data_IF_302818816797
#
_entry.id   IF_302818816797
#
_cell.length_a   1.000
_cell.length_b   1.000
_cell.length_c   1.000
_cell.angle_alpha   90.00
_cell.angle_beta   90.00
_cell.angle_gamma   90.00
#
_symmetry.space_group_name_H-M   'P 1'
#
loop_
_entity.id
_entity.type
_entity.pdbx_description
1 polymer ?
#
# COMPACT_ATOMS: atom_id res chain seq x y z
N UNK A 1 -18.28 -23.18 -9.02
CA UNK A 1 -17.76 -21.95 -10.14
C UNK A 1 -16.79 -21.35 -9.47
N UNK A 2 -14.76 -22.24 -9.61
CA UNK A 2 -14.22 -20.87 -8.78
C UNK A 2 -13.98 -19.93 -9.33
N UNK A 3 -14.40 -18.92 -8.29
CA UNK A 3 -13.64 -17.57 -8.92
C UNK A 3 -12.40 -17.53 -9.03
N UNK A 4 -12.47 -17.08 -10.17
CA UNK A 4 -10.73 -16.59 -10.47
C UNK A 4 -10.27 -15.58 -9.92
N UNK A 5 -9.15 -15.69 -9.57
CA UNK A 5 -8.42 -14.54 -8.85
C UNK A 5 -7.60 -13.62 -9.48
N UNK A 6 -7.78 -12.45 -9.73
CA UNK A 6 -6.90 -11.53 -10.52
C UNK A 6 -5.88 -10.67 -9.53
N UNK A 7 -5.04 -12.10 -9.49
CA UNK A 7 -3.80 -10.73 -8.95
C UNK A 7 -3.23 -9.73 -9.33
N UNK A 8 -3.43 -9.27 -10.62
CA UNK A 8 -3.08 -8.24 -11.49
C UNK A 8 -3.62 -7.28 -11.02
N UNK A 9 -4.91 -7.44 -11.12
CA UNK A 9 -5.85 -6.13 -10.38
C UNK A 9 -5.35 -5.94 -9.16
N UNK A 10 -5.06 -7.14 -8.18
CA UNK A 10 -4.53 -6.33 -6.93
C UNK A 10 -3.36 -5.97 -6.99
N UNK A 11 -2.46 -6.00 -7.58
CA UNK A 11 -0.97 -5.30 -7.50
C UNK A 11 -1.78 -3.72 -8.17
N UNK A 12 -2.17 -3.75 -9.34
CA UNK A 12 -2.70 -2.43 -9.80
C UNK A 12 -3.14 -1.70 -8.87
N UNK A 13 -4.10 -1.79 -8.19
CA UNK A 13 -4.41 -1.67 -6.79
C UNK A 13 -3.26 -0.99 -5.50
N UNK A 14 -2.50 -1.63 -5.19
CA UNK A 14 -1.26 -1.21 -4.26
C UNK A 14 -0.61 -0.32 -5.21
N UNK A 15 -0.46 -0.18 -6.76
CA UNK A 15 0.21 0.53 -7.32
C UNK A 15 -0.65 2.11 -7.15
N UNK A 16 -1.65 2.05 -7.31
CA UNK A 16 -2.91 3.31 -7.59
C UNK A 16 -2.79 3.50 -6.14
N UNK A 17 -2.40 3.36 -5.00
CA UNK A 17 -2.58 3.74 -3.55
C UNK A 17 -1.16 4.34 -3.14
N UNK A 18 0.25 4.22 -3.76
CA UNK A 18 1.23 4.51 -3.98
C UNK A 18 1.76 5.63 -4.48
N UNK A 19 0.83 5.72 -5.59
CA UNK A 19 0.71 6.75 -6.53
C UNK A 19 -0.15 7.96 -5.82
N UNK A 20 -1.48 7.47 -4.97
CA UNK A 20 -1.85 8.50 -4.82
C UNK A 20 -1.12 8.83 -3.35
N UNK A 21 -0.13 8.18 -2.39
CA UNK A 21 0.44 8.92 -1.60
C UNK A 21 1.44 10.10 -2.05
N UNK A 22 2.01 9.47 -3.31
CA UNK A 22 3.25 10.41 -4.09
C UNK A 22 2.05 11.52 -4.12
N UNK A 23 1.08 11.40 -4.84
CA UNK A 23 0.62 12.77 -5.20
C UNK A 23 0.35 13.52 -4.14
N UNK A 24 -0.32 12.77 -3.00
CA UNK A 24 -0.41 13.62 -1.74
C UNK A 24 1.01 14.74 -1.24
N UNK A 25 2.17 13.59 -1.39
CA UNK A 25 3.42 14.49 -1.03
C UNK A 25 3.95 15.50 -1.62
N UNK A 26 3.53 15.42 -3.05
CA UNK A 26 3.50 16.52 -4.19
C UNK A 26 3.04 17.72 -3.65
N UNK A 27 1.74 17.26 -3.78
CA UNK A 27 0.78 18.68 -3.40
C UNK A 27 0.98 19.46 -2.36
N UNK A 28 1.55 18.60 -1.47
CA UNK A 28 2.06 19.27 0.51
C UNK A 28 3.15 19.56 0.18
N UNK A 29 4.66 19.66 -0.39
CA UNK A 29 5.57 20.10 -0.91
C UNK A 29 5.50 21.13 -1.78
N UNK A 30 4.58 21.57 -2.39
CA UNK A 30 4.34 22.81 -3.47
C UNK A 30 3.35 23.60 -2.74
N UNK A 31 2.67 22.93 -1.37
CA UNK A 31 2.52 24.64 -0.07
C UNK A 31 3.55 24.52 0.96
N UNK A 32 4.80 24.06 0.37
CA UNK A 32 5.69 24.37 1.68
C UNK A 32 5.35 23.52 2.81
N UNK A 33 4.73 22.64 2.51
CA UNK A 33 4.55 21.32 3.92
C UNK A 33 5.25 20.46 3.62
N UNK A 34 5.69 19.43 4.92
CA UNK A 34 6.72 18.49 5.65
C UNK A 34 5.06 17.58 5.47
N UNK A 35 5.21 16.11 4.93
CA UNK A 35 4.30 15.24 5.26
C UNK A 35 4.99 13.82 6.02
N UNK A 36 4.50 13.76 7.17
CA UNK A 36 4.60 12.12 7.77
C UNK A 36 4.26 10.84 7.34
N UNK A 37 4.93 10.15 7.45
CA UNK A 37 4.55 8.68 7.40
C UNK A 37 3.13 8.61 8.08
N UNK A 38 2.85 8.57 9.21
CA UNK A 38 1.18 8.40 9.81
C UNK A 38 -0.04 9.33 9.10
N UNK A 39 0.54 10.82 8.74
CA UNK A 39 -0.61 10.97 8.01
C UNK A 39 -0.87 11.00 6.81
N UNK A 40 -0.30 10.01 5.61
CA UNK A 40 -0.25 9.37 4.72
C UNK A 40 -0.66 8.25 5.21
N UNK A 41 -0.69 7.39 5.48
CA UNK A 41 -1.74 6.63 6.14
C UNK A 41 -2.51 7.04 6.77
N UNK A 42 -3.38 7.85 7.28
CA UNK A 42 -4.43 8.45 7.87
C UNK A 42 -5.26 8.96 6.44
N UNK A 43 -4.64 9.13 6.03
CA UNK A 43 -5.30 10.42 5.07
C UNK A 43 -5.54 9.63 3.48
N UNK A 44 -4.56 8.34 3.13
CA UNK A 44 -4.51 8.02 2.09
C UNK A 44 -4.87 6.48 2.08
N UNK A 45 -4.08 5.75 2.88
CA UNK A 45 -4.59 3.62 3.23
C UNK A 45 -5.66 4.20 4.00
N UNK A 46 -5.90 4.56 5.04
CA UNK A 46 -7.10 4.44 5.64
C UNK A 46 -8.24 4.53 4.82
N UNK A 47 -8.73 5.37 4.70
CA UNK A 47 -9.81 5.43 4.05
C UNK A 47 -10.11 5.04 2.44
N UNK A 48 -8.67 4.28 2.02
CA UNK A 48 -8.94 3.24 0.72
C UNK A 48 -10.09 2.09 1.42
N UNK A 49 -9.70 1.73 2.44
CA UNK A 49 -10.29 0.70 3.10
C UNK A 49 -9.97 -0.77 2.42
N UNK A 50 -8.23 -0.68 1.71
CA UNK A 50 -7.76 -1.69 1.45
C UNK A 50 -6.87 -2.30 2.26
N UNK A 51 -6.46 -1.47 3.62
CA UNK A 51 -5.35 -1.95 4.76
C UNK A 51 -6.16 -2.93 5.37
N UNK A 52 -5.53 -4.13 5.75
CA UNK A 52 -5.24 -5.28 6.99
C UNK A 52 -5.06 -4.48 8.04
N UNK A 53 -5.88 -3.88 8.64
CA UNK A 53 -5.56 -2.67 10.35
C UNK A 53 -5.23 -4.04 11.23
N UNK A 54 -5.64 -5.32 11.52
CA UNK A 54 -5.20 -6.07 12.48
C UNK A 54 -3.56 -6.49 12.18
N UNK A 55 -3.27 -6.86 11.02
CA UNK A 55 -1.93 -7.09 10.44
C UNK A 55 -0.93 -5.99 10.74
N UNK A 56 -1.39 -4.78 10.28
CA UNK A 56 -0.71 -3.60 10.67
C UNK A 56 -0.46 -3.17 11.93
N UNK A 57 -1.27 -3.52 12.97
CA UNK A 57 -1.58 -3.61 14.56
C UNK A 57 -0.32 -4.53 14.84
N UNK A 58 -0.24 -5.52 14.41
CA UNK A 58 0.74 -6.81 14.41
C UNK A 58 2.02 -6.72 14.49
N UNK A 59 2.51 -5.94 12.96
CA UNK A 59 3.66 -5.76 12.67
C UNK A 59 4.49 -4.55 12.73
N UNK A 60 5.73 -4.06 13.70
CA UNK A 60 6.39 -3.08 13.54
C UNK A 60 7.62 -3.00 13.06
N UNK A 61 7.59 -3.28 11.78
CA UNK A 61 8.44 -3.38 10.35
C UNK A 61 9.29 -2.01 10.40
N UNK A 62 10.19 -2.04 10.40
CA UNK A 62 11.54 -1.54 10.10
C UNK A 62 12.25 -1.71 8.85
N UNK A 63 12.04 -0.73 7.48
CA UNK A 63 11.38 0.26 7.14
C UNK A 63 9.76 -0.17 7.84
N UNK A 64 9.27 1.08 7.97
CA UNK A 64 6.95 0.61 8.12
C UNK A 64 6.74 0.09 6.87
N UNK A 65 5.73 -0.35 7.21
CA UNK A 65 4.80 -1.44 6.01
C UNK A 65 3.54 -1.57 6.83
N UNK A 66 2.62 -1.14 5.34
CA UNK A 66 1.30 -1.28 5.52
C UNK A 66 0.87 -2.56 4.62
N UNK A 67 -0.01 -3.33 5.33
CA UNK A 67 -0.84 -4.61 4.97
C UNK A 67 -1.95 -4.30 4.03
N UNK A 68 -2.10 -4.54 2.77
CA UNK A 68 -3.59 -4.38 2.70
C UNK A 68 -4.37 -6.28 3.14
N UNK A 69 -5.62 -6.24 2.51
CA UNK A 69 -6.32 -7.15 2.45
C UNK A 69 -6.27 -8.31 1.65
N UNK A 70 -5.30 -8.06 0.08
CA UNK A 70 -4.88 -8.80 -0.64
C UNK A 70 -3.40 -9.68 -0.01
N UNK A 71 -2.46 -10.32 -1.54
CA UNK A 71 -1.82 -10.77 -1.09
C UNK A 71 -0.39 -9.42 -1.23
N UNK A 72 -0.63 -8.35 -1.37
CA UNK A 72 0.11 -7.55 -1.37
C UNK A 72 -0.07 -6.20 -0.51
N UNK A 73 1.24 -5.72 -0.08
CA UNK A 73 1.18 -4.53 0.65
C UNK A 73 2.06 -3.30 0.30
N UNK A 74 1.99 -2.06 0.88
CA UNK A 74 2.76 -1.02 0.99
C UNK A 74 4.68 -0.85 1.60
N UNK A 75 5.62 -1.32 1.05
CA UNK A 75 6.77 -0.82 2.03
C UNK A 75 6.79 0.76 1.80
N UNK A 76 7.33 1.02 3.50
CA UNK A 76 7.96 2.79 3.01
C UNK A 76 9.47 2.84 2.44
N UNK A 77 10.33 3.58 1.51
CA UNK A 77 11.40 3.53 1.21
C UNK A 77 12.04 4.98 1.49
N UNK A 78 12.46 4.96 2.64
CA UNK A 78 13.28 6.07 3.17
C UNK A 78 14.09 6.92 2.58
N UNK A 79 15.22 6.40 1.56
CA UNK A 79 16.09 6.74 0.82
C UNK A 79 14.89 8.01 -1.01
N UNK A 80 13.70 7.28 -0.88
CA UNK A 80 13.13 7.83 -1.81
C UNK A 80 12.02 8.68 -1.41
N UNK A 81 11.61 8.71 0.28
CA UNK A 81 10.37 9.12 0.75
C UNK A 81 8.79 8.90 0.12
N UNK A 82 8.99 7.54 -0.58
CA UNK A 82 8.07 6.95 -1.44
C UNK A 82 7.43 5.78 -0.34
N UNK A 83 6.25 4.97 -1.31
CA UNK A 83 5.97 3.33 -0.99
C UNK A 83 6.00 3.49 -2.08
N UNK A 84 6.23 1.44 -1.91
CA UNK A 84 6.62 0.55 -3.13
C UNK A 84 5.19 -0.50 -2.77
N UNK A 85 4.89 -1.23 -3.51
CA UNK A 85 4.17 -2.11 -3.66
C UNK A 85 5.10 -3.50 -3.15
N UNK A 86 5.00 -4.47 -2.00
CA UNK A 86 5.32 -5.97 -1.74
C UNK A 86 4.57 -7.03 -2.03
N UNK A 87 4.85 -8.11 -1.50
CA UNK A 87 4.31 -9.54 -1.41
C UNK A 87 4.28 -9.88 -0.71
N UNK A 88 3.44 -10.14 -0.36
CA UNK A 88 3.98 -10.80 1.40
C UNK A 88 2.40 -12.47 1.16
N UNK A 89 1.37 -12.13 0.42
CA UNK A 89 0.91 -13.49 0.79
C UNK A 89 1.05 -14.31 -0.12
N UNK A 90 0.45 -15.92 -0.01
CA UNK A 90 0.43 -16.49 -1.18
C UNK A 90 -0.46 -16.31 -2.33
N UNK A 91 0.28 -16.40 -3.62
CA UNK A 91 -0.52 -16.25 -5.05
C UNK A 91 -0.29 -17.97 -5.44
N UNK A 92 -2.15 -18.05 -5.82
CA UNK A 92 -1.51 -19.31 -6.66
C UNK A 92 -2.00 -19.28 -7.94
N UNK A 93 -0.36 -19.33 -8.76
CA UNK A 93 -0.58 -19.01 -10.27
C UNK A 93 -1.68 -19.66 -11.04
N UNK A 94 -1.79 -21.33 -10.33
CA UNK A 94 -2.78 -22.14 -11.04
C UNK A 94 -4.18 -21.89 -11.85
N UNK A 95 -4.47 -20.20 -10.89
CA UNK A 95 -5.69 -19.34 -10.76
C UNK A 95 -5.56 -18.24 -11.70
N UNK A 96 -4.53 -17.85 -12.04
CA UNK A 96 -4.66 -16.55 -12.94
C UNK A 96 -5.11 -17.06 -14.43
N UNK A 97 -5.48 -16.07 -15.01
CA UNK A 97 -5.82 -16.08 -16.41
C UNK A 97 -5.14 -16.31 -17.63
#
# INVERSE_FOLDING_TARGET
MSEKIDYFAMVEEAWALSDAARAYVKEAKEAGREVGIQEIVDKIFLPSGQMDIPKCQQHQDNPPKVYLNTPYGLQYRPEYNDWIPFRHGDIDLSQLE
#
